data_IF_052113510969
#
_entry.id   IF_052113510969
#
_cell.length_a   1.000
_cell.length_b   1.000
_cell.length_c   1.000
_cell.angle_alpha   90.00
_cell.angle_beta   90.00
_cell.angle_gamma   90.00
#
_symmetry.space_group_name_H-M   'P 1'
#
loop_
_entity.id
_entity.type
_entity.pdbx_description
1 polymer ?
#
# COMPACT_ATOMS: atom_id res chain seq x y z
N UNK A 1 2.40 -4.73 12.23
CA UNK A 1 3.62 -4.79 11.92
C UNK A 1 4.43 -6.62 11.74
N UNK A 2 4.62 -6.38 10.60
CA UNK A 2 5.06 -8.01 10.47
C UNK A 2 6.71 -7.67 10.36
N UNK A 3 7.67 -8.50 10.89
CA UNK A 3 8.97 -8.73 10.20
C UNK A 3 8.51 -9.53 8.66
N UNK A 4 10.09 -9.63 8.24
CA UNK A 4 10.27 -10.35 7.24
C UNK A 4 10.03 -12.00 7.28
N UNK A 5 10.52 -12.58 8.68
CA UNK A 5 10.25 -13.73 9.27
C UNK A 5 8.25 -14.07 9.50
N UNK A 6 7.29 -13.04 9.00
CA UNK A 6 6.02 -12.91 9.70
C UNK A 6 6.03 -12.93 10.89
N UNK A 7 6.79 -12.51 11.36
CA UNK A 7 6.21 -12.64 13.46
C UNK A 7 6.17 -11.40 13.66
N UNK A 8 4.69 -10.99 14.70
CA UNK A 8 3.94 -10.38 15.02
C UNK A 8 4.46 -9.27 15.77
N UNK A 9 5.08 -7.92 15.57
CA UNK A 9 5.89 -7.13 16.39
C UNK A 9 4.77 -5.87 17.32
N UNK A 10 3.52 -6.26 16.41
CA UNK A 10 2.46 -5.38 17.47
C UNK A 10 1.33 -5.15 15.81
N UNK A 11 -0.19 -4.69 16.69
CA UNK A 11 -1.02 -4.00 16.00
C UNK A 11 -1.72 -3.05 16.44
N UNK A 12 -2.62 -2.56 15.64
CA UNK A 12 -3.37 -1.37 16.35
C UNK A 12 -2.30 -0.07 16.44
N UNK A 13 -1.09 0.13 15.45
CA UNK A 13 -0.22 1.07 15.78
C UNK A 13 -0.77 2.26 14.91
N UNK A 14 -0.02 3.64 15.17
CA UNK A 14 -0.57 4.81 14.28
C UNK A 14 1.49 4.80 13.40
N UNK A 15 0.88 5.46 12.04
CA UNK A 15 2.05 5.42 11.30
C UNK A 15 2.30 6.78 11.46
N UNK A 16 2.83 7.56 12.12
CA UNK A 16 3.51 8.96 12.07
C UNK A 16 4.91 8.92 10.95
N UNK A 17 4.78 9.84 9.89
CA UNK A 17 6.21 9.84 9.35
C UNK A 17 6.44 11.69 9.20
N UNK A 18 7.97 12.09 9.11
CA UNK A 18 8.31 13.29 8.92
C UNK A 18 7.66 13.87 7.35
N UNK A 19 8.21 13.31 6.34
CA UNK A 19 7.96 13.65 4.97
C UNK A 19 6.20 13.79 4.65
N UNK A 20 5.74 14.92 4.43
CA UNK A 20 4.81 15.60 4.04
C UNK A 20 4.38 14.98 2.50
N UNK A 21 3.31 14.33 2.27
CA UNK A 21 2.78 14.35 1.13
C UNK A 21 3.48 13.56 0.13
N UNK A 22 2.59 12.27 -0.04
CA UNK A 22 2.81 11.63 -1.82
C UNK A 22 1.90 12.44 -2.55
N UNK A 23 1.76 12.38 -3.44
CA UNK A 23 1.16 13.33 -4.01
C UNK A 23 0.51 12.21 -5.31
N UNK A 24 1.16 11.44 -5.96
CA UNK A 24 1.19 10.62 -6.75
C UNK A 24 1.70 9.06 -6.62
N UNK A 25 1.56 8.06 -7.54
CA UNK A 25 1.83 6.75 -6.64
C UNK A 25 1.54 6.33 -8.45
N UNK A 26 3.31 5.01 -8.47
CA UNK A 26 2.90 4.44 -9.78
C UNK A 26 2.04 3.19 -10.02
N UNK A 27 1.18 3.15 -10.71
CA UNK A 27 0.21 1.41 -10.60
C UNK A 27 1.24 0.66 -11.37
N UNK A 28 1.58 -0.27 -10.88
CA UNK A 28 2.33 -1.44 -11.84
C UNK A 28 1.32 -1.90 -12.61
N UNK A 29 1.51 -2.02 -13.54
CA UNK A 29 0.99 -3.17 -15.18
C UNK A 29 1.53 -4.62 -15.07
N UNK A 30 2.76 -4.83 -15.23
CA UNK A 30 3.59 -6.30 -14.51
C UNK A 30 3.60 -6.32 -13.38
N UNK A 31 4.51 -7.53 -12.85
CA UNK A 31 4.69 -7.82 -11.24
C UNK A 31 5.75 -7.38 -11.17
N UNK A 32 6.85 -6.82 -11.96
CA UNK A 32 8.28 -6.38 -11.64
C UNK A 32 8.31 -5.15 -11.79
N UNK A 33 7.17 -4.15 -11.95
CA UNK A 33 7.40 -2.83 -12.57
C UNK A 33 7.89 -1.89 -13.32
N UNK A 34 8.01 -2.83 -14.62
CA UNK A 34 8.85 -2.47 -15.63
C UNK A 34 7.66 -1.64 -16.58
N UNK A 35 6.45 -1.35 -16.54
CA UNK A 35 5.00 -0.84 -17.11
C UNK A 35 4.60 -0.04 -15.80
N UNK A 36 4.21 1.13 -15.73
CA UNK A 36 3.92 1.97 -14.65
C UNK A 36 2.78 3.20 -15.42
N UNK A 37 1.80 3.01 -14.58
CA UNK A 37 0.91 4.31 -14.71
C UNK A 37 0.57 5.43 -13.52
N UNK A 38 1.17 6.67 -13.38
CA UNK A 38 1.41 7.47 -12.28
C UNK A 38 -0.35 7.62 -12.23
N UNK A 39 -0.59 7.32 -11.00
CA UNK A 39 -2.38 8.23 -10.39
C UNK A 39 -1.76 9.17 -9.22
N UNK A 40 -2.87 9.78 -9.35
CA UNK A 40 -2.75 10.61 -8.08
C UNK A 40 -3.37 10.10 -6.80
N UNK A 41 -3.25 10.20 -5.92
CA UNK A 41 -3.24 9.70 -4.21
C UNK A 41 -4.77 10.98 -3.94
N UNK A 42 -5.14 11.47 -4.57
CA UNK A 42 -6.02 12.90 -3.95
C UNK A 42 -7.33 11.87 -3.74
N UNK A 43 -7.99 11.67 -2.93
CA UNK A 43 -9.54 10.94 -2.73
C UNK A 43 -9.22 9.63 -1.74
N UNK A 44 -7.88 8.94 -1.99
CA UNK A 44 -7.86 7.85 -1.14
C UNK A 44 -7.63 8.13 0.16
N UNK A 45 -8.33 6.54 0.90
CA UNK A 45 -8.38 6.80 2.56
C UNK A 45 -7.61 6.73 3.08
N UNK A 46 -7.54 6.88 4.51
CA UNK A 46 -6.47 6.93 5.47
C UNK A 46 -5.48 5.72 5.59
N UNK A 47 -5.94 4.54 5.22
CA UNK A 47 -5.31 3.30 5.37
C UNK A 47 -3.90 3.07 4.09
N UNK A 48 -4.74 3.53 3.15
CA UNK A 48 -4.33 3.91 1.42
C UNK A 48 -2.71 4.83 1.77
N UNK A 49 -2.78 6.24 2.76
CA UNK A 49 -2.55 7.14 2.61
C UNK A 49 -1.08 7.14 3.24
N UNK A 50 -1.48 6.24 4.84
CA UNK A 50 -0.42 5.97 5.81
C UNK A 50 0.06 4.35 5.29
N UNK A 51 -0.15 3.67 4.36
CA UNK A 51 0.26 2.62 3.67
C UNK A 51 1.83 3.44 2.41
N UNK A 52 1.46 4.85 1.85
CA UNK A 52 1.90 5.15 1.14
C UNK A 52 2.92 5.88 1.94
N UNK A 53 2.69 6.44 3.20
CA UNK A 53 4.14 7.69 3.34
C UNK A 53 4.94 6.40 4.36
N UNK A 54 4.75 4.97 4.85
CA UNK A 54 5.45 4.39 5.74
C UNK A 54 6.33 3.41 4.81
N UNK A 55 5.63 2.96 3.35
CA UNK A 55 6.82 2.61 2.18
C UNK A 55 8.01 3.86 1.19
N UNK A 56 7.12 4.82 1.40
CA UNK A 56 8.10 6.11 1.41
C UNK A 56 9.31 6.60 2.39
N UNK A 57 8.96 6.37 3.41
CA UNK A 57 9.73 6.43 4.01
C UNK A 57 10.79 5.26 4.74
N UNK A 58 10.00 4.33 4.81
CA UNK A 58 10.61 2.94 5.32
C UNK A 58 11.07 2.16 3.81
N UNK A 59 11.76 2.44 2.94
CA UNK A 59 12.25 1.80 1.52
C UNK A 59 12.13 0.39 1.60
N UNK A 60 12.26 -0.17 2.71
CA UNK A 60 12.50 -1.96 2.51
C UNK A 60 11.07 -2.30 3.11
N UNK A 61 10.05 -1.23 3.06
CA UNK A 61 8.79 -1.87 3.39
C UNK A 61 8.05 -2.43 2.27
N UNK A 62 7.35 -3.06 2.94
CA UNK A 62 6.03 -3.73 2.32
C UNK A 62 4.22 -3.24 2.81
N UNK A 63 3.53 -2.64 2.35
CA UNK A 63 2.42 -2.64 2.98
C UNK A 63 1.71 -3.39 2.29
N UNK A 64 0.64 -4.07 3.03
CA UNK A 64 -0.70 -4.28 2.37
C UNK A 64 -1.44 -4.02 3.06
N UNK A 65 -2.80 -3.18 1.84
CA UNK A 65 -4.11 -2.83 2.24
C UNK A 65 -5.14 -3.22 2.02
N UNK A 66 -6.10 -3.92 2.47
CA UNK A 66 -7.01 -4.63 2.05
C UNK A 66 -8.19 -3.13 2.13
N UNK A 67 -8.98 -2.73 1.05
CA UNK A 67 -9.93 -2.02 1.07
C UNK A 67 -11.50 -2.57 2.00
N UNK A 68 -12.27 -1.94 1.91
CA UNK A 68 -13.38 -1.94 2.55
C UNK A 68 -14.21 -2.55 1.23
N UNK A 69 -14.20 -2.71 -0.04
CA UNK A 69 -14.64 -3.41 -1.36
C UNK A 69 -14.09 -4.56 -1.75
N UNK A 70 -13.08 -5.44 -0.81
CA UNK A 70 -12.45 -5.83 -0.84
C UNK A 70 -10.99 -5.88 -1.93
N UNK A 71 -10.69 -4.88 -2.82
CA UNK A 71 -9.50 -5.09 -3.49
C UNK A 71 -8.11 -5.14 -2.25
N UNK A 72 -6.82 -5.70 -2.95
CA UNK A 72 -5.85 -5.91 -2.16
C UNK A 72 -4.84 -4.99 -2.77
N UNK A 73 -4.42 -4.15 -2.40
CA UNK A 73 -2.96 -3.52 -2.75
C UNK A 73 -1.97 -3.67 -2.34
N UNK A 74 -0.78 -4.21 -2.84
CA UNK A 74 0.53 -4.20 -2.48
C UNK A 74 1.46 -2.58 -2.91
N UNK A 75 2.07 -2.25 -1.68
CA UNK A 75 2.58 -1.39 -2.04
C UNK A 75 3.99 -0.78 -1.56
N UNK A 76 5.05 -0.96 -2.55
CA UNK A 76 6.35 -1.21 -1.92
C UNK A 76 7.11 0.16 -2.82
N UNK A 77 8.43 0.79 -2.00
CA UNK A 77 9.55 1.71 -3.21
C UNK A 77 10.29 1.03 -3.83
N UNK A 78 10.32 1.00 -5.04
CA UNK A 78 10.78 0.04 -6.01
C UNK A 78 11.22 0.95 -7.36
N UNK A 79 12.51 1.18 -7.91
CA UNK A 79 13.15 1.75 -8.46
C UNK A 79 12.98 3.18 -8.74
N UNK A 80 13.48 3.92 -7.17
CA UNK A 80 13.11 5.13 -6.69
C UNK A 80 11.92 6.07 -7.21
N UNK A 81 10.82 5.08 -6.64
CA UNK A 81 9.20 5.24 -6.78
C UNK A 81 8.36 4.68 -5.86
N UNK A 82 7.21 5.41 -5.49
CA UNK A 82 6.76 4.75 -4.74
C UNK A 82 5.30 4.27 -5.79
N UNK A 83 5.60 2.52 -5.52
CA UNK A 83 4.71 1.19 -6.67
C UNK A 83 4.08 0.62 -5.43
N UNK A 84 2.63 0.56 -6.75
CA UNK A 84 1.45 -0.59 -6.35
C UNK A 84 1.06 -1.25 -7.01
N UNK A 85 0.83 -2.40 -6.55
CA UNK A 85 -0.20 -3.41 -7.40
C UNK A 85 -1.88 -3.74 -6.65
N UNK A 86 -2.39 -3.74 -7.53
CA UNK A 86 -3.37 -4.13 -7.53
C UNK A 86 -3.91 -5.76 -7.56
N UNK A 87 -4.51 -6.40 -6.63
CA UNK A 87 -5.40 -7.45 -6.87
C UNK A 87 -6.64 -7.13 -6.53
N UNK A 88 -7.47 -7.79 -7.49
CA UNK A 88 -9.13 -7.68 -6.97
C UNK A 88 -9.04 -9.16 -6.69
N UNK A 89 -9.21 -9.66 -5.24
CA UNK A 89 -10.07 -10.25 -4.49
C UNK A 89 -11.44 -10.90 -4.61
N UNK A 90 -11.58 -11.76 -4.88
CA UNK A 90 -13.42 -12.62 -4.90
C UNK A 90 -13.61 -12.46 -3.89
N UNK A 91 -13.44 -11.76 -2.87
CA UNK A 91 -14.08 -12.34 -1.20
C UNK A 91 -15.23 -10.88 -1.33
N UNK A 92 -16.27 -11.35 -1.15
CA UNK A 92 -17.82 -10.12 -0.80
C UNK A 92 -17.53 -10.15 0.54
N UNK A 93 -17.51 -8.91 1.14
CA UNK A 93 -17.68 -8.68 2.43
C UNK A 93 -19.29 -8.63 2.93
N UNK A 94 -19.65 -8.25 2.19
CA UNK A 94 -21.34 -8.38 2.63
C UNK A 94 -21.79 -9.62 2.85
N UNK A 95 -21.42 -10.58 2.96
CA UNK A 95 -21.79 -12.26 3.20
C UNK A 95 -21.61 -12.27 4.98
N UNK A 96 -21.04 -11.33 5.25
CA UNK A 96 -20.40 -11.48 6.59
C UNK A 96 -20.93 -11.16 7.72
N UNK A 97 -22.61 -10.47 7.19
CA UNK A 97 -23.85 -9.86 8.32
C UNK A 97 -24.40 -10.96 8.62
#
# INVERSE_FOLDING_TARGET
MLTKRFEILGFSAEIHCETSEVSQIAKALDLEANKCRFESVIGVGTRHSSAYRICRELKDALAIVVSQEGNVQFVRWMNDKLVFWEHQGSFDFSNLN
#
